data_IF_710546732544
#
_entry.id   IF_710546732544
#
_cell.length_a   1.000
_cell.length_b   1.000
_cell.length_c   1.000
_cell.angle_alpha   90.00
_cell.angle_beta   90.00
_cell.angle_gamma   90.00
#
_symmetry.space_group_name_H-M   'P 1'
#
loop_
_entity.id
_entity.type
_entity.pdbx_description
1 polymer ?
#
# COMPACT_ATOMS: atom_id res chain seq x y z
N UNK A 1 -5.83 -0.42 17.90
CA UNK A 1 -7.37 0.27 18.04
C UNK A 1 -7.90 -0.27 16.33
N UNK A 2 -9.05 -0.97 17.12
CA UNK A 2 -9.76 -2.29 16.11
C UNK A 2 -10.98 -1.32 15.07
N UNK A 3 -10.19 -1.44 13.81
CA UNK A 3 -10.98 -0.62 12.85
C UNK A 3 -12.75 -1.31 12.65
N UNK A 4 -13.83 -1.05 13.41
CA UNK A 4 -14.56 -1.24 13.08
C UNK A 4 -15.39 -1.11 11.92
N UNK A 5 -15.17 -2.18 10.62
CA UNK A 5 -15.63 -1.72 9.47
C UNK A 5 -17.09 -1.47 8.94
N UNK A 6 -17.74 -0.35 8.75
CA UNK A 6 -20.00 -0.50 8.85
C UNK A 6 -19.81 -1.33 7.32
N UNK A 7 -20.48 -2.17 7.68
CA UNK A 7 -21.17 -3.44 6.49
C UNK A 7 -22.16 -2.76 5.73
N UNK A 8 -22.00 -2.60 4.34
CA UNK A 8 -23.31 -3.13 3.35
C UNK A 8 -22.60 -4.04 1.92
N UNK A 9 -22.08 -5.37 2.55
CA UNK A 9 -21.73 -5.91 1.37
C UNK A 9 -22.33 -7.64 1.87
N UNK A 10 -23.07 -8.22 1.07
CA UNK A 10 -23.45 -9.47 1.37
C UNK A 10 -22.78 -10.03 -0.12
N UNK A 11 -21.91 -11.45 -0.16
CA UNK A 11 -21.31 -11.54 -0.89
C UNK A 11 -19.34 -11.34 -1.26
N UNK A 12 -19.00 -10.86 -0.26
CA UNK A 12 -17.64 -10.36 -0.46
C UNK A 12 -16.97 -12.30 -0.40
N UNK A 13 -15.79 -11.95 -1.34
CA UNK A 13 -14.50 -12.93 -1.04
C UNK A 13 -14.07 -13.28 -0.07
N UNK A 14 -13.80 -14.28 -0.04
CA UNK A 14 -12.70 -14.71 1.45
C UNK A 14 -11.99 -13.94 1.76
N UNK A 15 -11.16 -13.07 1.09
CA UNK A 15 -9.95 -11.87 1.29
C UNK A 15 -10.29 -10.70 1.67
N UNK A 16 -11.66 -10.59 0.59
CA UNK A 16 -12.09 -8.89 1.67
C UNK A 16 -12.26 -9.35 2.91
N UNK A 17 -13.03 -10.54 3.41
CA UNK A 17 -13.65 -11.06 4.26
C UNK A 17 -12.51 -11.11 5.67
N UNK A 18 -10.99 -11.63 4.85
CA UNK A 18 -9.95 -11.98 5.67
C UNK A 18 -9.75 -10.18 6.38
N UNK A 19 -9.50 -9.86 5.18
CA UNK A 19 -8.44 -8.29 5.66
C UNK A 19 -9.54 -7.23 6.42
N UNK A 20 -11.18 -7.42 6.10
CA UNK A 20 -11.84 -6.90 7.71
C UNK A 20 -11.69 -7.61 8.88
N UNK A 21 -10.82 -8.52 8.27
CA UNK A 21 -10.71 -9.83 10.12
C UNK A 21 -9.81 -9.12 10.57
N UNK A 22 -8.88 -8.61 9.67
CA UNK A 22 -7.14 -8.31 10.05
C UNK A 22 -7.12 -7.35 11.16
N UNK A 23 -6.66 -7.52 12.42
CA UNK A 23 -5.93 -6.77 13.17
C UNK A 23 -4.57 -6.24 13.30
N UNK A 24 -4.52 -5.24 12.62
CA UNK A 24 -3.01 -4.94 11.97
C UNK A 24 -2.19 -4.47 13.37
N UNK A 25 -2.59 -4.74 14.45
CA UNK A 25 -1.74 -4.52 15.94
C UNK A 25 -1.42 -5.90 16.45
N UNK A 26 -2.18 -7.32 15.94
CA UNK A 26 -1.92 -8.38 16.40
C UNK A 26 -0.99 -8.63 15.40
N UNK A 27 0.42 -8.97 15.79
CA UNK A 27 1.25 -9.62 15.68
C UNK A 27 1.56 -10.81 14.93
N UNK A 28 0.80 -11.69 15.95
CA UNK A 28 0.68 -13.44 15.89
C UNK A 28 0.19 -13.44 14.83
N UNK A 29 -1.69 -12.93 14.61
CA UNK A 29 -2.06 -13.01 13.59
C UNK A 29 -1.78 -12.70 12.13
N UNK A 30 -0.82 -11.69 11.81
CA UNK A 30 -0.46 -11.15 11.28
C UNK A 30 0.25 -12.49 10.20
N UNK A 31 1.70 -12.48 11.19
CA UNK A 31 2.54 -13.78 10.98
C UNK A 31 1.83 -14.80 10.67
N UNK A 32 0.72 -15.01 11.16
CA UNK A 32 0.58 -16.64 10.63
C UNK A 32 -0.52 -16.65 9.62
N UNK A 33 -1.19 -15.12 8.66
CA UNK A 33 -1.95 -15.37 7.91
C UNK A 33 -1.72 -14.55 6.74
N UNK A 34 -0.40 -13.94 6.74
CA UNK A 34 0.41 -12.80 5.74
C UNK A 34 1.92 -12.90 5.73
N UNK A 35 2.25 -13.10 4.32
CA UNK A 35 3.95 -12.43 4.36
C UNK A 35 3.96 -10.99 4.11
N UNK A 36 4.83 -10.38 4.86
CA UNK A 36 4.75 -9.12 5.27
C UNK A 36 5.92 -8.10 4.60
N UNK A 37 6.48 -7.23 3.99
CA UNK A 37 7.36 -6.65 3.58
C UNK A 37 7.22 -5.06 3.59
N UNK A 38 7.61 -4.44 3.47
CA UNK A 38 7.78 -2.89 3.26
C UNK A 38 8.88 -2.03 1.98
N UNK A 39 7.99 -1.84 1.72
CA UNK A 39 8.40 -0.93 0.27
C UNK A 39 8.42 0.53 0.37
N UNK A 40 9.86 0.82 -0.18
CA UNK A 40 10.31 2.06 0.26
C UNK A 40 10.65 3.29 -0.64
N UNK A 41 10.71 4.23 -0.30
CA UNK A 41 11.66 5.03 -1.70
C UNK A 41 13.45 4.60 -0.80
N UNK A 42 13.67 4.47 0.38
CA UNK A 42 14.40 5.05 1.07
C UNK A 42 15.38 3.26 0.80
N UNK A 43 16.69 2.79 1.13
CA UNK A 43 17.01 1.59 0.66
C UNK A 43 17.63 0.67 2.17
N UNK A 44 16.79 1.63 3.63
CA UNK A 44 16.92 1.01 4.88
C UNK A 44 15.86 1.87 5.64
N UNK A 45 15.77 1.39 6.48
CA UNK A 45 14.66 2.15 7.73
C UNK A 45 15.67 3.64 8.38
N UNK A 46 15.39 4.48 8.08
CA UNK A 46 15.88 5.47 8.32
C UNK A 46 16.00 5.63 9.85
N UNK A 47 17.06 6.35 10.56
CA UNK A 47 17.33 6.76 11.69
C UNK A 47 16.33 7.84 11.91
N UNK A 48 16.69 8.50 13.51
CA UNK A 48 15.61 9.67 13.80
C UNK A 48 16.80 10.67 13.44
N UNK A 49 18.13 9.98 13.49
CA UNK A 49 19.26 11.47 13.31
C UNK A 49 19.42 11.81 11.33
N UNK A 50 18.71 10.41 10.38
CA UNK A 50 18.52 10.83 9.48
C UNK A 50 17.12 11.09 8.94
N UNK A 51 16.22 10.69 9.58
CA UNK A 51 14.94 11.18 9.45
C UNK A 51 15.25 12.98 9.53
N UNK A 52 15.63 13.79 10.42
CA UNK A 52 16.15 15.34 10.22
C UNK A 52 16.29 15.93 9.09
N UNK A 53 18.07 15.05 9.05
CA UNK A 53 18.79 15.41 7.93
C UNK A 53 18.64 15.16 6.80
N UNK A 54 17.46 14.46 6.16
CA UNK A 54 17.08 14.41 4.89
C UNK A 54 16.50 15.37 4.33
N UNK A 55 16.59 15.72 3.20
CA UNK A 55 15.81 16.91 2.45
C UNK A 55 14.31 16.64 1.92
N UNK A 56 13.68 15.30 1.84
CA UNK A 56 12.77 14.75 1.53
C UNK A 56 12.38 13.99 2.38
N UNK A 57 11.49 13.26 3.12
CA UNK A 57 10.68 12.20 3.84
C UNK A 57 9.76 11.90 3.31
N UNK A 58 8.75 12.98 3.10
CA UNK A 58 7.33 13.04 2.95
C UNK A 58 6.80 14.14 2.04
N UNK A 59 5.54 13.76 1.73
CA UNK A 59 5.03 14.83 0.93
C UNK A 59 5.06 16.92 1.99
N UNK A 60 5.02 16.24 2.97
CA UNK A 60 4.85 17.61 3.88
C UNK A 60 5.79 18.63 3.84
N UNK A 61 7.42 17.90 3.77
CA UNK A 61 8.51 18.67 3.14
C UNK A 61 8.67 19.59 2.23
N UNK A 62 7.54 19.45 1.02
CA UNK A 62 7.65 19.86 -0.30
C UNK A 62 7.10 21.58 -0.01
N UNK A 63 6.67 21.60 1.22
CA UNK A 63 6.06 23.07 1.50
C UNK A 63 6.75 23.93 0.62
N UNK A 64 5.92 24.90 -0.33
CA UNK A 64 6.56 25.89 -1.64
C UNK A 64 7.31 25.65 -2.14
N UNK A 65 8.32 24.58 -1.70
CA UNK A 65 9.64 24.15 -2.60
C UNK A 65 9.80 23.69 -3.90
N UNK A 66 9.49 24.18 -5.35
CA UNK A 66 9.62 24.02 -6.55
C UNK A 66 10.23 22.28 -6.84
N UNK A 67 11.89 22.90 -6.29
CA UNK A 67 12.86 21.52 -6.24
C UNK A 67 11.77 19.74 -5.68
N UNK A 68 11.68 20.28 -4.52
CA UNK A 68 11.36 19.15 -3.58
C UNK A 68 10.20 18.51 -4.16
N UNK A 69 9.07 19.72 -4.91
CA UNK A 69 8.01 19.23 -5.53
C UNK A 69 8.47 18.31 -6.73
N UNK A 70 9.36 18.74 -7.22
CA UNK A 70 9.66 17.95 -8.44
C UNK A 70 10.52 16.27 -8.09
N UNK A 71 11.12 16.33 -7.28
CA UNK A 71 11.78 15.38 -6.52
C UNK A 71 10.38 14.69 -5.86
N UNK A 72 9.48 14.68 -5.49
CA UNK A 72 8.48 13.98 -4.78
C UNK A 72 7.66 13.18 -6.05
N UNK A 73 7.34 14.42 -6.82
CA UNK A 73 6.67 13.85 -8.14
C UNK A 73 7.44 12.77 -8.96
N UNK A 74 8.84 12.72 -9.29
CA UNK A 74 9.33 11.48 -9.42
C UNK A 74 9.22 10.28 -8.85
N UNK A 75 9.55 10.49 -7.21
CA UNK A 75 9.32 9.22 -7.11
C UNK A 75 7.64 9.06 -6.15
N UNK A 76 6.17 9.79 -6.67
CA UNK A 76 4.97 9.83 -7.02
C UNK A 76 4.87 8.81 -8.02
N UNK A 77 5.22 8.78 -9.43
CA UNK A 77 5.32 8.47 -10.41
C UNK A 77 6.07 6.58 -10.16
N UNK A 78 7.26 6.23 -9.10
CA UNK A 78 7.65 5.24 -9.23
C UNK A 78 6.24 4.46 -8.93
N UNK A 79 6.07 4.71 -7.05
CA UNK A 79 4.77 4.42 -6.67
C UNK A 79 3.37 3.93 -7.28
N UNK A 80 3.02 5.07 -8.43
CA UNK A 80 2.05 4.94 -9.30
C UNK A 80 1.79 4.27 -10.19
N UNK A 81 3.34 3.74 -10.86
CA UNK A 81 3.48 2.45 -12.03
C UNK A 81 3.00 1.14 -11.01
N UNK A 82 4.10 0.85 -9.62
CA UNK A 82 3.62 -0.47 -8.83
C UNK A 82 2.21 -0.43 -8.79
N UNK A 83 1.49 0.72 -8.56
CA UNK A 83 -0.03 0.26 -8.04
C UNK A 83 -0.63 0.18 -9.40
N UNK A 84 0.12 1.19 -10.51
CA UNK A 84 -1.16 0.63 -11.91
C UNK A 84 -0.93 -0.65 -12.35
N UNK A 85 0.27 -1.33 -12.35
CA UNK A 85 0.31 -2.69 -12.27
C UNK A 85 -0.13 -3.78 -11.53
N UNK A 86 -0.54 -3.70 -10.18
CA UNK A 86 -1.32 -4.48 -9.27
C UNK A 86 -2.49 -4.49 -9.51
N UNK A 87 -3.28 -3.16 -9.76
CA UNK A 87 -4.22 -2.98 -10.37
C UNK A 87 -4.98 -3.59 -11.77
N UNK A 88 -3.68 -3.55 -12.66
CA UNK A 88 -4.28 -4.08 -14.33
C UNK A 88 -4.32 -5.50 -13.93
N UNK A 89 -2.81 -6.84 -13.02
CA UNK A 89 -3.16 -7.90 -12.70
C UNK A 89 -3.78 -7.93 -11.76
N UNK A 90 -4.44 -7.37 -11.00
CA UNK A 90 -5.99 -7.35 -10.40
C UNK A 90 -7.38 -7.08 -11.15
N UNK A 91 -7.31 -7.46 -12.50
CA UNK A 91 -8.81 -6.87 -13.14
C UNK A 91 -9.37 -5.65 -13.03
N UNK A 92 -8.65 -4.70 -12.39
CA UNK A 92 -9.01 -3.73 -12.36
C UNK A 92 -9.94 -3.65 -10.99
N UNK A 93 -9.92 -4.66 -10.01
CA UNK A 93 -10.98 -4.92 -9.27
C UNK A 93 -10.02 -4.46 -7.83
N UNK A 94 -10.36 -3.52 -7.23
CA UNK A 94 -9.80 -3.14 -5.90
C UNK A 94 -10.91 -2.58 -5.28
N UNK A 95 -10.40 -2.14 -3.76
CA UNK A 95 -11.02 -1.63 -3.05
C UNK A 95 -9.84 -0.89 -1.91
N UNK A 96 -10.50 0.46 -1.68
CA UNK A 96 -10.08 0.93 -0.56
C UNK A 96 -10.61 1.64 0.62
N UNK A 97 -9.75 1.03 1.80
CA UNK A 97 -9.87 1.64 3.15
C UNK A 97 -9.54 2.89 3.67
N UNK A 98 -10.70 3.21 3.47
CA UNK A 98 -10.61 4.72 4.11
C UNK A 98 -10.90 5.04 5.85
N UNK A 99 -10.70 5.17 6.76
CA UNK A 99 -10.73 4.88 7.74
C UNK A 99 -11.70 3.46 8.90
N UNK A 100 -12.95 3.64 8.43
CA UNK A 100 -13.84 2.76 9.21
C UNK A 100 -14.45 2.33 7.79
N UNK A 101 -14.21 2.72 6.16
CA UNK A 101 -15.17 2.56 5.73
C UNK A 101 -14.44 1.59 4.39
N UNK A 102 -14.60 0.26 3.98
CA UNK A 102 -14.15 0.00 2.95
C UNK A 102 -15.14 0.60 1.39
N UNK A 103 -14.63 0.80 0.29
CA UNK A 103 -14.96 1.36 -0.56
C UNK A 103 -14.50 0.89 -1.92
N UNK A 104 -15.22 0.57 -2.84
CA UNK A 104 -15.05 -0.16 -4.22
C UNK A 104 -14.78 0.55 -4.80
N UNK A 105 -13.33 0.20 -5.82
CA UNK A 105 -13.52 1.65 -6.82
C UNK A 105 -13.70 1.13 -7.96
N UNK A 106 -14.73 1.86 -8.91
CA UNK A 106 -15.15 1.33 -9.54
C UNK A 106 -14.98 2.42 -10.56
N UNK A 107 -13.99 3.58 -11.15
CA UNK A 107 -13.59 4.30 -11.63
C UNK A 107 -11.80 3.87 -11.64
N UNK A 108 -10.69 3.82 -12.67
CA UNK A 108 -9.78 4.73 -12.66
C UNK A 108 -9.44 5.39 -12.25
N UNK A 109 -9.72 6.38 -12.79
CA UNK A 109 -9.91 8.42 -12.34
C UNK A 109 -10.30 7.98 -10.94
N UNK A 110 -11.54 7.27 -10.03
CA UNK A 110 -11.21 7.50 -8.72
C UNK A 110 -10.03 6.51 -8.26
N UNK A 111 -9.57 5.66 -9.06
CA UNK A 111 -8.39 5.02 -8.34
C UNK A 111 -7.08 5.61 -8.36
N UNK A 112 -6.58 6.50 -9.35
CA UNK A 112 -5.59 7.06 -9.21
C UNK A 112 -5.83 8.69 -7.87
N UNK A 113 -6.89 9.40 -7.90
CA UNK A 113 -7.21 9.88 -6.66
C UNK A 113 -6.99 9.52 -5.59
N UNK A 114 -7.34 8.49 -5.08
CA UNK A 114 -7.00 7.63 -4.09
C UNK A 114 -5.82 7.62 -3.66
N UNK A 115 -4.93 6.86 -4.73
CA UNK A 115 -3.13 6.67 -4.80
C UNK A 115 -2.81 8.30 -4.39
N UNK A 116 -2.63 9.38 -5.26
CA UNK A 116 -1.93 10.50 -5.71
C UNK A 116 -2.45 11.30 -3.79
N UNK A 117 -3.74 11.23 -3.36
CA UNK A 117 -4.41 11.44 -2.06
C UNK A 117 -3.78 10.83 -0.90
N UNK A 118 -3.32 9.29 -0.97
CA UNK A 118 -2.11 8.75 0.18
C UNK A 118 -0.93 9.36 -0.15
N UNK A 119 -0.39 9.26 -1.16
CA UNK A 119 0.79 9.88 -1.61
C UNK A 119 1.11 11.20 -0.88
N UNK A 120 0.14 12.06 -0.75
CA UNK A 120 0.15 13.44 -0.66
C UNK A 120 -0.29 13.79 0.82
N UNK A 121 -0.58 12.34 1.70
CA UNK A 121 -1.08 12.27 2.92
C UNK A 121 -2.46 12.53 3.69
N UNK A 122 -3.77 12.61 2.66
CA UNK A 122 -4.46 13.33 2.56
C UNK A 122 -5.79 12.19 2.09
N UNK A 123 -6.37 11.16 2.70
CA UNK A 123 -5.47 11.02 4.01
C UNK A 123 -5.17 9.54 3.44
N UNK A 124 -3.98 9.29 4.49
CA UNK A 124 -3.72 7.51 4.12
C UNK A 124 -4.33 6.33 3.95
N UNK A 125 -4.70 5.54 3.24
CA UNK A 125 -5.44 4.31 2.91
C UNK A 125 -5.04 3.20 3.21
N UNK A 126 -5.41 1.79 3.51
CA UNK A 126 -5.22 0.74 2.27
C UNK A 126 -5.73 0.25 1.33
N UNK A 127 -4.87 0.21 0.16
CA UNK A 127 -5.34 -0.41 -1.15
C UNK A 127 -5.53 -2.16 -1.06
N UNK A 128 -6.69 -2.85 -1.56
CA UNK A 128 -6.87 -3.98 -1.54
C UNK A 128 -7.33 -4.62 -2.95
N UNK A 129 -6.54 -5.68 -3.05
CA UNK A 129 -6.42 -6.15 -4.57
C UNK A 129 -7.22 -7.39 -4.29
N UNK A 130 -8.24 -7.97 -3.89
CA UNK A 130 -8.85 -9.32 -3.58
C UNK A 130 -8.20 -10.19 -4.97
N UNK A 131 -8.31 -10.04 -5.95
CA UNK A 131 -7.82 -10.99 -6.91
C UNK A 131 -6.49 -11.72 -7.05
N UNK A 132 -5.52 -10.81 -6.30
CA UNK A 132 -4.08 -10.90 -5.84
C UNK A 132 -3.61 -11.39 -4.31
N UNK A 133 -4.94 -11.58 -3.51
CA UNK A 133 -4.17 -11.97 -2.06
C UNK A 133 -3.23 -10.50 -1.67
N UNK A 134 -4.13 -9.26 -2.06
CA UNK A 134 -2.95 -8.59 -1.98
C UNK A 134 -3.30 -7.38 -1.09
N UNK A 135 -2.85 -6.71 0.17
CA UNK A 135 -3.25 -5.24 -0.33
C UNK A 135 -2.13 -4.27 0.74
N UNK A 136 -2.11 -2.98 0.64
CA UNK A 136 -1.20 -2.48 0.58
C UNK A 136 -1.70 -1.26 1.70
N UNK A 137 -0.96 -0.89 2.81
CA UNK A 137 -0.96 0.07 3.79
C UNK A 137 -0.33 0.94 3.27
N UNK A 138 -0.80 2.02 3.13
CA UNK A 138 0.23 3.71 2.87
C UNK A 138 0.95 4.19 3.94
N UNK A 139 1.85 4.39 4.05
CA UNK A 139 2.58 5.30 5.12
C UNK A 139 2.83 6.52 4.97
N UNK A 140 3.47 7.85 6.05
CA UNK A 140 3.44 8.85 5.88
C UNK A 140 5.05 9.37 5.24
N UNK A 141 5.71 8.04 5.26
CA UNK A 141 7.35 8.42 5.33
C UNK A 141 8.11 7.86 3.93
N UNK A 142 7.07 7.92 2.75
CA UNK A 142 7.57 7.35 1.75
C UNK A 142 7.41 5.82 2.22
N UNK A 143 6.88 5.10 2.75
CA UNK A 143 7.49 3.47 3.28
C UNK A 143 6.23 2.83 3.54
N UNK A 144 5.55 2.05 2.49
CA UNK A 144 4.49 1.39 2.46
C UNK A 144 4.61 0.25 3.01
N UNK A 145 3.58 -0.17 3.24
CA UNK A 145 3.43 -1.97 4.13
C UNK A 145 2.77 -2.56 3.14
N UNK A 146 3.13 -3.88 2.55
CA UNK A 146 2.85 -4.57 1.71
C UNK A 146 2.08 -6.48 2.46
N UNK A 147 1.24 -6.77 2.03
CA UNK A 147 0.52 -7.91 2.61
C UNK A 147 0.07 -9.08 1.64
N UNK A 148 0.70 -9.73 1.70
CA UNK A 148 0.16 -10.93 0.80
C UNK A 148 -0.48 -12.32 1.56
N UNK A 149 -1.50 -12.44 1.57
CA UNK A 149 -2.18 -13.56 2.35
C UNK A 149 -1.47 -15.06 1.71
N UNK A 150 -0.99 -15.73 2.72
CA UNK A 150 -0.39 -17.17 2.89
C UNK A 150 -1.35 -18.00 2.14
N UNK A 151 -2.32 -18.54 2.38
CA UNK A 151 -2.94 -19.26 1.74
C UNK A 151 -3.64 -19.31 0.92
N UNK A 152 -3.47 -17.73 0.19
CA UNK A 152 -4.27 -17.36 -1.47
C UNK A 152 -3.31 -17.19 -2.11
N UNK A 153 -1.77 -16.80 -1.66
CA UNK A 153 -0.94 -16.96 -2.21
C UNK A 153 -0.43 -18.45 -3.23
N UNK A 154 -0.97 -19.44 -2.23
CA UNK A 154 -0.99 -21.37 -2.74
C UNK A 154 -1.93 -21.28 -4.31
N UNK A 155 -2.96 -19.86 -4.08
CA UNK A 155 -4.11 -20.15 -4.97
C UNK A 155 -3.93 -19.42 -6.21
N UNK A 156 -3.74 -18.39 -5.78
CA UNK A 156 -3.97 -17.27 -6.77
C UNK A 156 -2.42 -17.25 -7.65
N UNK A 157 -2.22 -16.26 -8.67
CA UNK A 157 -1.21 -16.69 -9.72
C UNK A 157 0.09 -15.47 -9.16
N UNK A 158 0.40 -14.97 -8.27
CA UNK A 158 1.04 -13.54 -7.83
C UNK A 158 1.34 -13.95 -6.51
N UNK A 159 2.81 -14.41 -5.90
CA UNK A 159 3.50 -14.69 -4.77
C UNK A 159 4.11 -13.26 -4.59
N UNK A 160 4.38 -13.50 -2.74
CA UNK A 160 4.85 -12.53 -2.54
C UNK A 160 6.79 -12.00 -3.30
N UNK A 161 6.84 -12.91 -3.99
CA UNK A 161 8.07 -13.03 -4.77
C UNK A 161 8.23 -11.78 -6.10
N UNK A 162 6.93 -12.25 -6.92
CA UNK A 162 6.37 -11.81 -7.85
C UNK A 162 6.25 -9.95 -7.51
N UNK A 163 5.51 -9.62 -6.78
CA UNK A 163 5.01 -8.68 -5.75
C UNK A 163 6.90 -7.87 -5.47
N UNK A 164 7.47 -8.88 -4.98
CA UNK A 164 8.91 -7.90 -4.47
C UNK A 164 9.96 -7.74 -6.34
N UNK A 165 9.63 -8.15 -7.36
CA UNK A 165 10.29 -8.11 -8.12
C UNK A 165 9.86 -6.64 -8.82
N UNK A 166 7.94 -7.04 -9.24
CA UNK A 166 7.50 -5.87 -9.61
C UNK A 166 8.38 -4.24 -8.59
N UNK A 167 8.43 -4.41 -7.29
CA UNK A 167 8.46 -3.15 -6.52
C UNK A 167 10.49 -2.74 -7.13
N UNK A 168 10.89 -4.02 -7.34
CA UNK A 168 12.29 -3.48 -7.56
C UNK A 168 12.21 -2.87 -9.40
N UNK A 169 11.33 -3.62 -9.85
CA UNK A 169 11.45 -3.26 -11.07
C UNK A 169 11.29 -1.45 -11.86
N UNK A 170 10.45 -1.08 -10.75
CA UNK A 170 9.86 0.46 -10.83
C UNK A 170 10.89 0.93 -9.61
N UNK A 171 11.90 0.73 -9.32
CA UNK A 171 13.10 1.43 -8.52
C UNK A 171 12.72 1.84 -7.06
N UNK A 172 11.67 0.99 -6.34
CA UNK A 172 11.91 1.27 -4.93
C UNK A 172 12.70 -0.16 -4.65
N UNK A 173 12.64 0.25 -3.18
CA UNK A 173 13.01 -0.43 -2.37
C UNK A 173 12.19 -1.23 -1.51
N UNK A 174 12.49 -2.91 -1.14
CA UNK A 174 12.08 -3.82 -0.34
C UNK A 174 13.04 -3.37 1.39
N UNK A 175 12.62 -3.05 2.18
CA UNK A 175 13.13 -3.47 3.46
C UNK A 175 13.14 -4.38 4.34
N UNK A 176 14.03 -5.22 4.66
CA UNK A 176 14.22 -6.18 5.57
C UNK A 176 13.91 -6.05 7.11
N UNK A 177 13.14 -6.33 7.33
CA UNK A 177 13.28 -6.27 9.30
C UNK A 177 13.62 -6.51 10.14
#
# INVERSE_FOLDING_TARGET
MTYEIKRSVEGLNPLTQLFIETDFDDAQFIAQHYEVFSISFFDHVLTEKEYVKASLVCYADVKNNPIKKEQFNNIAKQFNTLYNSLYEQASRQAFVALHNFLVPVISFELYQRYIDNALKERPLCCLLFPSLGCFIRTGYDLTHQCFIAKDFALSSKISAQHVKSMVIDVGLNILQR
#
